data_IF_353695564352
#
_entry.id   IF_353695564352
#
_cell.length_a   1.000
_cell.length_b   1.000
_cell.length_c   1.000
_cell.angle_alpha   90.00
_cell.angle_beta   90.00
_cell.angle_gamma   90.00
#
_symmetry.space_group_name_H-M   'P 1'
#
loop_
_entity.id
_entity.type
_entity.pdbx_description
1 polymer ?
#
# COMPACT_ATOMS: atom_id res chain seq x y z
N UNK A 1 0.21 0.88 14.98
CA UNK A 1 0.54 2.17 14.70
C UNK A 1 -0.37 2.87 16.00
N UNK A 2 0.09 3.52 16.98
CA UNK A 2 -1.30 4.50 17.72
C UNK A 2 -1.08 5.95 16.84
N UNK A 3 -2.42 5.70 16.62
CA UNK A 3 -2.89 6.75 16.07
C UNK A 3 -2.96 8.02 17.04
N UNK A 4 -2.05 8.44 17.67
CA UNK A 4 -2.33 10.02 17.87
C UNK A 4 -3.60 10.59 17.24
N UNK A 5 -4.74 10.96 18.09
CA UNK A 5 -5.74 11.98 17.67
C UNK A 5 -5.22 13.23 17.11
N UNK A 6 -5.28 13.23 15.88
CA UNK A 6 -4.83 14.54 15.63
C UNK A 6 -5.99 15.62 15.57
N UNK A 7 -5.87 16.04 16.10
CA UNK A 7 -7.04 17.32 16.33
C UNK A 7 -7.90 17.72 15.17
N UNK A 8 -9.27 17.62 15.58
CA UNK A 8 -9.84 17.79 13.93
C UNK A 8 -9.92 19.41 13.45
N UNK A 9 -9.53 19.98 14.08
CA UNK A 9 -9.51 21.69 13.69
C UNK A 9 -8.18 21.65 12.71
N UNK A 10 -6.78 20.42 12.97
CA UNK A 10 -6.31 20.39 11.63
C UNK A 10 -6.56 19.71 10.57
N UNK A 11 -7.64 18.75 10.77
CA UNK A 11 -8.09 18.21 9.26
C UNK A 11 -8.53 18.48 8.58
N UNK A 12 -9.59 19.63 9.10
CA UNK A 12 -10.42 20.61 8.54
C UNK A 12 -9.72 21.24 7.10
N UNK A 13 -8.08 21.61 7.33
CA UNK A 13 -7.64 22.72 6.81
C UNK A 13 -6.54 21.57 5.82
N UNK A 14 -6.77 20.64 5.53
CA UNK A 14 -5.95 19.99 4.66
C UNK A 14 -6.59 19.78 2.96
N UNK A 15 -5.73 20.48 2.24
CA UNK A 15 -6.05 20.13 1.06
C UNK A 15 -5.96 18.86 0.44
N UNK A 16 -7.27 18.35 0.22
CA UNK A 16 -7.01 17.45 -0.53
C UNK A 16 -7.80 17.23 -2.12
N UNK A 17 -7.51 18.06 -2.62
CA UNK A 17 -7.94 18.55 -3.99
C UNK A 17 -6.69 17.03 -5.24
N UNK A 18 -5.59 17.20 -4.39
CA UNK A 18 -4.77 16.09 -4.99
C UNK A 18 -5.02 15.00 -4.50
N UNK A 19 -6.05 14.08 -4.12
CA UNK A 19 -6.84 12.76 -4.09
C UNK A 19 -7.52 12.89 -4.92
N UNK A 20 -7.22 12.47 -6.14
CA UNK A 20 -7.52 12.60 -7.10
C UNK A 20 -8.74 10.65 -6.95
N UNK A 21 -8.13 9.56 -6.86
CA UNK A 21 -8.56 8.24 -6.31
C UNK A 21 -10.15 8.16 -7.60
N UNK A 22 -9.77 8.55 -8.23
CA UNK A 22 -11.11 8.55 -9.69
C UNK A 22 -10.99 7.60 -10.52
N UNK A 23 -9.40 6.91 -10.44
CA UNK A 23 -8.93 5.51 -11.35
C UNK A 23 -9.23 4.47 -9.74
N UNK A 24 -10.69 4.10 -9.91
CA UNK A 24 -10.79 2.82 -8.97
C UNK A 24 -9.82 1.49 -9.50
N UNK A 25 -9.34 0.83 -8.85
CA UNK A 25 -9.29 -0.53 -8.66
C UNK A 25 -10.43 -1.30 -9.33
N UNK A 26 -11.28 -0.74 -9.47
CA UNK A 26 -12.94 -1.54 -9.53
C UNK A 26 -13.12 -1.32 -11.14
N UNK A 27 -13.06 -1.04 -12.64
CA UNK A 27 -12.56 -1.21 -13.73
C UNK A 27 -12.19 -2.96 -14.29
N UNK A 28 -11.96 -3.58 -12.83
CA UNK A 28 -11.75 -4.74 -12.26
C UNK A 28 -13.23 -6.04 -12.50
N UNK A 29 -14.05 -5.19 -13.72
CA UNK A 29 -14.36 -6.97 -14.50
C UNK A 29 -14.12 -7.70 -15.04
N UNK A 30 -12.68 -7.38 -15.31
CA UNK A 30 -11.79 -8.58 -15.96
C UNK A 30 -11.08 -9.03 -14.59
N UNK A 31 -11.82 -10.12 -14.62
CA UNK A 31 -11.32 -11.39 -13.62
C UNK A 31 -10.19 -12.31 -14.29
N UNK A 32 -9.41 -11.46 -15.09
CA UNK A 32 -8.18 -11.80 -15.60
C UNK A 32 -6.62 -11.76 -15.53
N UNK A 33 -6.22 -13.02 -15.26
CA UNK A 33 -4.59 -12.72 -14.25
C UNK A 33 -3.92 -12.31 -15.38
N UNK A 34 -4.13 -11.82 -16.59
CA UNK A 34 -3.39 -11.30 -18.14
C UNK A 34 -3.23 -10.11 -17.24
N UNK A 35 -3.75 -9.76 -17.57
CA UNK A 35 -4.19 -7.64 -17.57
C UNK A 35 -3.60 -7.14 -16.99
N UNK A 36 -1.94 -6.68 -17.66
CA UNK A 36 -1.52 -5.62 -17.03
C UNK A 36 -1.87 -4.39 -16.57
N UNK A 37 -3.40 -3.89 -16.87
CA UNK A 37 -3.82 -2.90 -16.39
C UNK A 37 -4.10 -3.07 -14.86
N UNK A 38 -4.71 -4.32 -13.82
CA UNK A 38 -4.53 -4.51 -12.51
C UNK A 38 -2.89 -3.94 -11.71
N UNK A 39 -1.95 -4.23 -12.87
CA UNK A 39 -1.03 -3.33 -12.20
C UNK A 39 -0.71 -2.14 -12.20
N UNK A 40 -1.22 -1.70 -13.22
CA UNK A 40 -0.86 -0.47 -13.95
C UNK A 40 -2.00 0.08 -12.57
N UNK A 41 -3.11 0.09 -12.51
CA UNK A 41 -4.19 0.26 -11.67
C UNK A 41 -3.74 0.88 -9.74
N UNK A 42 -3.12 -0.71 -9.63
CA UNK A 42 -2.29 -0.83 -8.34
C UNK A 42 -1.19 0.38 -7.88
N UNK A 43 -0.05 0.60 -8.99
CA UNK A 43 0.61 1.50 -8.95
C UNK A 43 -0.14 3.03 -8.59
N UNK A 44 -0.89 3.48 -9.69
CA UNK A 44 -1.52 4.54 -9.55
C UNK A 44 -2.68 4.75 -8.46
N UNK A 45 -3.18 4.02 -7.36
CA UNK A 45 -4.07 4.01 -6.38
C UNK A 45 -2.53 4.10 -5.64
N UNK A 46 -2.09 3.06 -4.97
CA UNK A 46 -0.94 3.40 -4.48
C UNK A 46 0.00 4.72 -4.47
N UNK A 47 0.29 5.27 -5.56
CA UNK A 47 0.44 6.68 -5.66
C UNK A 47 -0.38 8.06 -5.13
N UNK A 48 -1.29 7.67 -5.56
CA UNK A 48 -2.69 8.38 -4.31
C UNK A 48 -2.48 8.63 -3.14
N UNK A 49 -2.51 7.18 -2.78
CA UNK A 49 -2.57 6.89 -1.46
C UNK A 49 -1.44 7.48 -0.69
N UNK A 50 -0.20 7.39 -1.41
CA UNK A 50 1.11 7.99 -0.79
C UNK A 50 1.51 8.90 -0.93
N UNK A 51 1.91 9.14 -2.63
CA UNK A 51 3.00 9.97 -2.88
C UNK A 51 2.15 11.38 -2.80
N UNK A 52 1.47 11.57 -3.37
CA UNK A 52 0.75 12.72 -3.58
C UNK A 52 0.32 13.61 -2.09
N UNK A 53 -0.20 12.65 -1.06
CA UNK A 53 -0.16 13.17 0.42
C UNK A 53 1.29 13.26 1.06
N UNK A 54 2.72 12.96 0.99
CA UNK A 54 3.84 13.27 1.11
C UNK A 54 3.83 14.26 0.76
N UNK A 55 3.68 14.84 -0.43
CA UNK A 55 4.26 16.16 -1.02
C UNK A 55 3.62 16.86 -0.72
N UNK A 56 2.30 17.12 -1.49
CA UNK A 56 1.63 18.09 -1.76
C UNK A 56 0.35 18.71 -0.30
N UNK A 57 0.49 17.57 0.75
CA UNK A 57 -0.60 18.08 1.48
C UNK A 57 0.05 17.58 3.29
N UNK A 58 1.16 17.12 3.49
CA UNK A 58 2.02 16.81 4.11
C UNK A 58 0.71 15.90 5.47
N UNK A 59 0.21 15.05 4.87
CA UNK A 59 -1.08 14.39 5.91
C UNK A 59 0.24 13.03 6.29
N UNK A 60 1.13 12.54 5.24
CA UNK A 60 2.18 11.55 5.54
C UNK A 60 3.37 12.15 6.37
N UNK A 61 4.22 12.06 6.93
CA UNK A 61 5.72 11.98 7.28
C UNK A 61 6.69 11.10 6.32
N UNK A 62 7.57 11.60 6.71
CA UNK A 62 8.70 10.80 5.92
C UNK A 62 8.96 9.23 6.32
N UNK A 63 8.92 8.91 7.33
CA UNK A 63 8.97 7.64 7.85
C UNK A 63 7.72 7.00 7.33
N UNK A 64 6.35 7.78 7.82
CA UNK A 64 5.29 6.72 6.99
C UNK A 64 4.94 6.15 5.69
N UNK A 65 5.93 7.19 4.99
CA UNK A 65 6.21 7.13 3.47
C UNK A 65 7.09 5.75 3.15
N UNK A 66 8.02 5.64 3.92
CA UNK A 66 8.84 4.74 4.05
C UNK A 66 8.74 3.37 4.12
N UNK A 67 7.76 3.23 5.50
CA UNK A 67 7.11 2.11 5.84
C UNK A 67 6.51 1.48 5.18
N UNK A 68 5.26 2.50 4.39
CA UNK A 68 4.69 1.97 3.30
C UNK A 68 5.02 1.43 2.05
N UNK A 69 6.13 2.19 1.81
CA UNK A 69 6.68 1.52 0.37
C UNK A 69 7.21 0.62 0.43
N UNK A 70 8.05 0.00 1.34
CA UNK A 70 8.65 -0.97 2.08
C UNK A 70 7.68 -1.91 2.19
N UNK A 71 6.63 -1.93 2.26
CA UNK A 71 5.06 -2.96 2.09
C UNK A 71 4.85 -3.00 0.92
N UNK A 72 4.41 -2.32 0.15
CA UNK A 72 4.17 -2.05 -1.49
C UNK A 72 4.51 -2.79 -2.31
N UNK A 73 6.07 -2.24 -1.98
CA UNK A 73 7.01 -3.12 -3.27
C UNK A 73 6.96 -4.61 -2.88
N UNK A 74 6.56 -5.11 -1.95
CA UNK A 74 6.45 -6.90 -1.51
C UNK A 74 4.46 -6.73 -2.01
N UNK A 75 4.12 -6.41 -2.37
CA UNK A 75 2.66 -6.67 -2.39
C UNK A 75 2.63 -6.40 -4.14
N UNK A 76 3.36 -5.46 -4.98
CA UNK A 76 3.42 -5.30 -6.13
C UNK A 76 4.22 -6.66 -6.78
N UNK A 77 5.66 -7.01 -6.37
CA UNK A 77 5.99 -8.01 -6.35
C UNK A 77 5.15 -9.53 -6.49
N UNK A 78 4.31 -9.83 -5.31
CA UNK A 78 3.41 -10.87 -5.03
C UNK A 78 2.40 -10.74 -6.32
N UNK A 79 1.86 -10.18 -6.33
CA UNK A 79 1.25 -9.45 -7.69
C UNK A 79 1.23 -9.98 -8.86
N UNK A 80 2.36 -8.78 -8.99
CA UNK A 80 2.95 -9.27 -10.46
C UNK A 80 3.24 -10.89 -10.63
N UNK A 81 3.62 -11.57 -9.32
CA UNK A 81 4.30 -13.42 -9.61
C UNK A 81 2.98 -13.88 -9.14
N UNK A 82 1.37 -12.97 -9.99
CA UNK A 82 0.39 -14.36 -9.24
C UNK A 82 0.28 -14.52 -7.98
N UNK A 83 0.87 -14.42 -7.01
CA UNK A 83 1.00 -15.07 -5.22
C UNK A 83 -0.18 -14.79 -4.69
N UNK A 84 -1.10 -13.56 -5.03
CA UNK A 84 -2.17 -12.91 -4.45
C UNK A 84 -3.25 -14.00 -4.98
N UNK A 85 -3.77 -14.35 -3.62
CA UNK A 85 -5.46 -15.30 -3.66
C UNK A 85 -6.27 -13.79 -4.24
N UNK A 86 -7.39 -14.35 -5.10
CA UNK A 86 -8.41 -13.64 -5.77
C UNK A 86 -9.54 -12.94 -4.35
N UNK A 87 -9.28 -13.52 -3.07
CA UNK A 87 -10.08 -12.78 -1.98
C UNK A 87 -9.38 -11.79 -1.50
N UNK A 88 -7.53 -11.56 -1.43
CA UNK A 88 -6.65 -10.54 -1.32
C UNK A 88 -6.61 -9.75 -2.20
N UNK A 89 -6.77 -10.01 -3.53
CA UNK A 89 -7.19 -8.51 -4.52
C UNK A 89 -8.40 -8.01 -4.19
N UNK A 90 -9.70 -8.49 -4.32
CA UNK A 90 -11.07 -8.35 -3.81
C UNK A 90 -11.16 -7.56 -2.89
N UNK A 91 -10.53 -8.08 -1.54
CA UNK A 91 -10.27 -6.66 -0.24
C UNK A 91 -9.21 -6.03 -0.53
N UNK A 92 -8.47 -5.42 -1.11
CA UNK A 92 -7.44 -4.34 -1.76
C UNK A 92 -8.60 -2.91 -2.44
N UNK A 93 -8.99 -3.86 -3.67
CA UNK A 93 -10.18 -3.15 -4.11
C UNK A 93 -11.23 -2.38 -3.95
N UNK A 94 -11.98 -3.22 -2.43
CA UNK A 94 -13.17 -2.89 -2.10
C UNK A 94 -12.77 -1.52 -0.80
N UNK A 95 -11.11 -1.64 -0.66
CA UNK A 95 -10.62 -0.66 0.05
C UNK A 95 -10.85 0.98 -0.98
N UNK A 96 -10.04 0.40 -2.16
CA UNK A 96 -10.25 1.19 -3.10
C UNK A 96 -11.34 1.58 -3.17
N UNK A 97 -12.36 1.08 -3.50
CA UNK A 97 -14.18 1.36 -3.88
C UNK A 97 -14.56 2.58 -2.96
N UNK A 98 -14.18 2.51 -0.83
CA UNK A 98 -14.64 2.94 -0.39
C UNK A 98 -13.49 4.77 -0.35
N UNK A 99 -12.30 4.77 -0.64
CA UNK A 99 -12.11 5.85 -0.93
C UNK A 99 -12.74 6.72 -2.29
N UNK A 100 -13.17 6.42 -3.39
CA UNK A 100 -13.52 6.83 -3.95
C UNK A 100 -14.88 7.32 -3.83
N UNK A 101 -15.92 6.42 -3.65
CA UNK A 101 -17.24 6.69 -2.81
C UNK A 101 -17.27 7.90 -2.06
N UNK A 102 -16.16 7.81 -1.02
CA UNK A 102 -16.09 9.00 -0.16
C UNK A 102 -15.70 10.66 -1.03
N UNK A 103 -14.56 10.22 -1.66
CA UNK A 103 -14.58 11.26 -2.46
C UNK A 103 -15.92 11.85 -2.89
N UNK A 104 -16.38 11.01 -4.16
CA UNK A 104 -17.58 11.58 -4.78
C UNK A 104 -18.98 12.21 -3.40
N UNK A 105 -18.79 11.52 -2.49
CA UNK A 105 -19.68 11.75 -1.40
C UNK A 105 -19.03 12.99 -0.77
N UNK A 106 -17.68 13.35 -0.88
CA UNK A 106 -17.33 14.71 -0.47
C UNK A 106 -17.43 16.23 -1.20
N UNK A 107 -17.41 15.88 -2.81
CA UNK A 107 -17.61 16.56 -3.94
C UNK A 107 -19.27 17.11 -4.16
N UNK A 108 -20.17 15.68 -3.77
CA UNK A 108 -21.07 16.65 -3.35
C UNK A 108 -21.80 17.51 -2.67
N UNK A 109 -21.19 17.15 -1.26
CA UNK A 109 -21.26 18.11 -0.05
C UNK A 109 -21.80 16.85 0.82
N UNK A 110 -22.17 15.78 0.97
CA UNK A 110 -22.86 14.90 1.63
C UNK A 110 -21.82 14.93 2.81
N UNK A 111 -20.56 14.38 2.73
CA UNK A 111 -19.64 14.39 3.87
C UNK A 111 -18.46 15.73 3.95
N UNK A 112 -18.38 15.98 4.80
CA UNK A 112 -16.97 17.09 5.69
C UNK A 112 -16.25 16.76 5.13
N UNK A 113 -15.15 18.19 4.85
CA UNK A 113 -13.64 17.66 4.44
C UNK A 113 -12.70 16.38 5.67
N UNK A 114 -13.18 16.77 6.81
CA UNK A 114 -12.39 16.32 7.83
C UNK A 114 -12.69 14.35 7.96
N UNK A 115 -14.47 14.06 7.71
CA UNK A 115 -14.46 13.02 7.41
C UNK A 115 -14.23 12.21 6.35
N UNK A 116 -14.12 12.94 5.11
CA UNK A 116 -13.18 12.42 4.20
C UNK A 116 -11.72 11.94 4.43
N UNK A 117 -10.98 12.73 4.91
CA UNK A 117 -9.25 12.83 5.56
C UNK A 117 -9.71 11.54 6.51
N UNK A 118 -11.12 11.33 7.27
CA UNK A 118 -10.92 10.29 8.78
C UNK A 118 -10.61 9.25 7.68
N UNK A 119 -11.65 8.74 6.95
CA UNK A 119 -11.78 7.49 6.05
C UNK A 119 -10.48 7.67 5.10
N UNK A 120 -10.10 8.53 4.88
CA UNK A 120 -8.63 8.22 4.02
C UNK A 120 -7.80 7.69 5.14
N UNK A 121 -6.92 8.08 6.37
CA UNK A 121 -6.65 7.15 6.99
C UNK A 121 -6.94 6.04 7.35
N UNK A 122 -7.65 5.76 7.93
CA UNK A 122 -8.70 4.94 8.20
C UNK A 122 -8.09 3.45 7.23
N UNK A 123 -8.85 3.98 5.63
CA UNK A 123 -8.51 3.20 4.41
C UNK A 123 -7.37 2.59 4.67
N UNK A 124 -5.78 3.66 4.51
CA UNK A 124 -4.53 3.98 4.41
C UNK A 124 -3.95 2.54 5.48
N UNK A 125 -4.66 3.04 6.71
CA UNK A 125 -4.24 2.27 7.84
C UNK A 125 -4.75 0.67 7.19
N UNK A 126 -6.07 0.54 7.23
CA UNK A 126 -5.96 -1.42 6.50
C UNK A 126 -5.29 -1.50 5.15
N UNK A 127 -5.03 -1.12 4.56
CA UNK A 127 -4.07 -1.58 3.06
C UNK A 127 -2.27 -1.74 4.24
N UNK A 128 -2.00 -0.75 4.86
CA UNK A 128 -0.93 -1.15 5.23
C UNK A 128 -0.33 -2.45 5.65
N UNK A 129 -1.91 -2.57 6.78
CA UNK A 129 -2.14 -3.92 7.85
C UNK A 129 -2.01 -4.88 6.18
N UNK A 130 -2.79 -5.15 5.63
CA UNK A 130 -2.39 -6.21 4.29
C UNK A 130 -1.20 -6.21 3.49
N UNK A 131 -0.84 -5.29 3.35
CA UNK A 131 0.23 -5.20 2.70
C UNK A 131 1.87 -5.49 3.55
N UNK A 132 1.51 -5.58 4.72
CA UNK A 132 2.17 -6.32 5.92
C UNK A 132 2.48 -7.74 6.04
N UNK A 133 0.88 -7.81 5.87
CA UNK A 133 0.62 -9.42 5.93
C UNK A 133 0.98 -10.37 4.90
N UNK A 134 0.81 -9.81 3.57
CA UNK A 134 1.70 -10.08 2.30
C UNK A 134 2.86 -10.20 1.89
N UNK A 135 3.72 -9.39 2.19
CA UNK A 135 4.96 -9.34 2.59
C UNK A 135 5.59 -10.46 3.41
N UNK A 136 5.09 -10.37 5.00
CA UNK A 136 5.49 -11.41 5.65
C UNK A 136 4.93 -12.69 4.69
N UNK A 137 4.16 -13.43 3.75
CA UNK A 137 3.71 -14.26 3.58
C UNK A 137 4.68 -14.49 2.23
N UNK A 138 4.96 -13.57 1.38
CA UNK A 138 5.90 -13.21 -0.07
C UNK A 138 7.40 -13.73 0.45
N UNK A 139 7.98 -12.94 1.29
CA UNK A 139 8.91 -13.73 2.28
C UNK A 139 9.31 -15.02 2.53
N UNK A 140 8.34 -15.24 3.63
CA UNK A 140 8.58 -16.73 3.88
C UNK A 140 8.13 -17.51 2.14
N UNK A 141 7.52 -17.41 1.65
CA UNK A 141 7.77 -18.02 0.29
C UNK A 141 9.13 -17.89 -0.51
N UNK A 142 9.55 -16.63 -0.32
CA UNK A 142 10.99 -17.05 -0.91
C UNK A 142 12.08 -17.68 -0.47
N UNK A 143 12.12 -17.45 1.22
CA UNK A 143 13.09 -18.22 2.11
C UNK A 143 13.10 -19.62 1.31
N UNK A 144 11.91 -20.30 1.59
CA UNK A 144 11.52 -21.85 1.40
C UNK A 144 12.29 -22.36 -0.68
N UNK A 145 11.53 -21.24 -1.17
CA UNK A 145 11.98 -21.52 -2.98
C UNK A 145 13.34 -20.98 -3.24
N UNK A 146 14.47 -20.72 -2.33
CA UNK A 146 15.10 -20.43 -2.81
C UNK A 146 16.39 -21.28 -1.35
N UNK A 147 15.34 -22.57 -0.69
CA UNK A 147 16.12 -23.26 0.22
C UNK A 147 17.22 -22.60 1.42
N UNK A 148 16.95 -20.78 1.52
CA UNK A 148 17.57 -20.49 2.86
C UNK A 148 17.08 -20.69 3.98
N UNK A 149 18.28 -21.76 4.54
CA UNK A 149 18.27 -22.26 5.98
C UNK A 149 18.91 -21.42 7.12
N UNK A 150 18.30 -21.63 8.52
CA UNK A 150 19.21 -20.92 9.64
C UNK A 150 20.89 -21.05 9.34
N UNK A 151 21.35 -21.87 8.72
CA UNK A 151 23.20 -21.88 8.38
C UNK A 151 23.24 -20.71 7.66
N UNK A 152 22.61 -20.50 6.57
CA UNK A 152 22.51 -19.31 5.47
C UNK A 152 23.19 -18.15 5.70
N UNK A 153 22.76 -17.03 7.04
CA UNK A 153 23.63 -16.05 7.44
C UNK A 153 25.27 -16.67 7.63
N UNK A 154 25.25 -18.09 8.36
CA UNK A 154 26.75 -17.66 8.84
C UNK A 154 27.38 -18.36 7.31
N UNK A 155 26.92 -18.78 6.53
CA UNK A 155 27.27 -19.11 5.13
C UNK A 155 27.60 -18.03 4.13
N UNK A 156 26.89 -16.88 4.47
CA UNK A 156 27.15 -15.98 3.87
C UNK A 156 28.44 -14.96 4.74
N UNK A 157 28.52 -14.83 5.97
CA UNK A 157 29.66 -14.75 6.68
C UNK A 157 30.75 -15.14 6.35
N UNK A 158 30.78 -16.34 5.90
CA UNK A 158 31.66 -16.88 5.47
C UNK A 158 32.61 -16.88 4.62
N UNK A 159 32.03 -16.56 3.15
CA UNK A 159 32.09 -15.93 2.01
C UNK A 159 32.27 -14.42 2.37
N UNK A 160 31.56 -13.70 2.49
CA UNK A 160 32.45 -12.85 3.15
C UNK A 160 33.33 -12.40 3.63
N UNK A 161 34.35 -13.21 4.24
CA UNK A 161 35.10 -12.89 4.89
C UNK A 161 36.71 -13.53 4.61
N UNK A 162 35.82 -14.54 3.13
CA UNK A 162 37.38 -14.73 2.16
C UNK A 162 36.87 -14.01 1.11
N UNK A 163 36.49 -13.13 0.67
CA UNK A 163 36.35 -11.72 0.17
C UNK A 163 37.33 -10.43 0.26
N UNK A 164 37.45 -10.61 1.77
CA UNK A 164 38.24 -9.26 2.46
C UNK A 164 39.48 -9.90 3.00
N UNK A 165 39.68 -11.04 2.84
CA UNK A 165 41.39 -12.04 2.93
C UNK A 165 42.19 -11.59 1.60
N UNK A 166 41.74 -11.13 0.20
CA UNK A 166 42.22 -10.64 -1.16
C UNK A 166 42.27 -9.21 -1.32
#
# INVERSE_FOLDING_TARGET
>A
MNTKVQKISYLENVNVETLDFSLHLNDITALDPTNDNILYHFCLFNKDLMFWPYMFNKLISRDEFLEFKNVEEYAYNALKEEQLSRFQIKSICDLSEILSEAKLLREIGVIKNYEFVEIFMQVRGKLFQKYSAIKKAYLKKQIKDKGITKNSAQRLRAKLACLNEN
#
